data_IF_009388233340
#
_entry.id   IF_009388233340
#
_cell.length_a   1.000
_cell.length_b   1.000
_cell.length_c   1.000
_cell.angle_alpha   90.00
_cell.angle_beta   90.00
_cell.angle_gamma   90.00
#
_symmetry.space_group_name_H-M   'P 1'
#
loop_
_entity.id
_entity.type
_entity.pdbx_description
1 polymer ?
#
# COMPACT_ATOMS: atom_id res chain seq x y z
N UNK A 1 -60.99 -38.26 -7.39
CA UNK A 1 -60.14 -38.03 -6.68
C UNK A 1 -58.92 -36.46 -7.15
N UNK A 2 -58.95 -35.67 -6.75
CA UNK A 2 -58.35 -34.30 -7.30
C UNK A 2 -57.60 -33.40 -6.14
N UNK A 3 -56.36 -33.58 -6.58
CA UNK A 3 -55.50 -33.33 -5.53
C UNK A 3 -54.73 -31.69 -6.17
N UNK A 4 -54.95 -30.46 -5.83
CA UNK A 4 -54.62 -29.43 -6.16
C UNK A 4 -53.79 -28.79 -5.33
N UNK A 5 -52.84 -28.61 -5.96
CA UNK A 5 -51.35 -28.14 -4.98
C UNK A 5 -51.27 -26.63 -5.96
N UNK A 6 -51.27 -26.25 -4.39
CA UNK A 6 -50.66 -24.47 -4.37
C UNK A 6 -49.26 -24.28 -4.72
N UNK A 7 -49.05 -23.43 -5.52
CA UNK A 7 -47.49 -23.55 -5.79
C UNK A 7 -47.46 -21.51 -4.76
N UNK A 8 -46.46 -22.46 -3.95
CA UNK A 8 -46.14 -20.66 -2.95
C UNK A 8 -44.95 -19.61 -3.38
N UNK A 9 -45.19 -18.79 -4.31
CA UNK A 9 -44.25 -17.73 -4.59
C UNK A 9 -43.52 -17.50 -3.42
N UNK A 10 -42.24 -18.22 -3.91
CA UNK A 10 -41.35 -17.44 -2.54
C UNK A 10 -40.99 -15.33 -3.17
N UNK A 11 -41.33 -14.83 -1.90
CA UNK A 11 -41.27 -13.04 -2.25
C UNK A 11 -39.85 -13.20 -2.54
N UNK A 12 -39.84 -12.03 -3.32
CA UNK A 12 -38.57 -11.56 -4.43
C UNK A 12 -37.51 -11.08 -2.99
N UNK A 13 -36.50 -11.76 -3.32
CA UNK A 13 -35.08 -11.39 -2.60
C UNK A 13 -34.75 -9.68 -2.82
N UNK A 14 -35.09 -9.04 -1.66
CA UNK A 14 -34.64 -7.72 -1.49
C UNK A 14 -32.93 -7.25 -2.01
N UNK A 15 -33.20 -6.72 -3.67
CA UNK A 15 -31.71 -6.54 -3.81
C UNK A 15 -31.30 -5.54 -2.71
N UNK A 16 -30.01 -6.77 -2.06
CA UNK A 16 -29.24 -5.55 -1.15
C UNK A 16 -28.59 -4.70 -1.70
N UNK A 17 -29.39 -3.31 -0.76
CA UNK A 17 -28.35 -2.12 -1.49
C UNK A 17 -26.88 -2.29 -1.24
N UNK A 18 -26.42 -2.59 -2.49
CA UNK A 18 -25.21 -2.22 -2.46
C UNK A 18 -24.39 -1.60 -1.36
N UNK A 19 -23.49 -1.68 -0.50
CA UNK A 19 -23.54 -0.42 0.28
C UNK A 19 -21.97 0.38 -0.93
N UNK A 20 -22.52 1.41 -1.22
CA UNK A 20 -21.62 1.84 -2.32
C UNK A 20 -20.50 2.98 -1.08
N UNK A 21 -19.10 2.06 -1.27
CA UNK A 21 -17.93 3.07 -0.44
C UNK A 21 -17.82 4.43 -1.13
N UNK A 22 -18.95 5.56 -1.58
CA UNK A 22 -19.14 6.49 -1.72
C UNK A 22 -18.58 7.77 -1.16
N UNK A 23 -17.89 8.20 -1.41
CA UNK A 23 -17.69 9.92 -0.60
C UNK A 23 -17.89 10.87 -1.61
N UNK A 24 -18.61 12.03 -1.14
CA UNK A 24 -18.91 12.88 -2.17
C UNK A 24 -17.95 13.67 -2.42
N UNK A 25 -17.62 13.71 -4.33
CA UNK A 25 -16.19 14.55 -4.51
C UNK A 25 -15.20 13.54 -4.67
N UNK A 26 -15.62 12.21 -4.31
CA UNK A 26 -14.03 11.16 -4.41
C UNK A 26 -13.76 10.36 -5.38
N UNK A 27 -12.87 10.29 -5.88
CA UNK A 27 -12.58 9.57 -7.04
C UNK A 27 -11.75 8.02 -6.23
N UNK A 28 -12.33 6.86 -7.19
CA UNK A 28 -11.15 5.60 -7.08
C UNK A 28 -10.13 5.52 -7.46
N UNK A 29 -9.32 4.56 -6.37
CA UNK A 29 -7.82 4.59 -6.99
C UNK A 29 -7.57 3.26 -6.98
N UNK A 30 -8.03 2.55 -6.37
CA UNK A 30 -8.72 0.87 -5.98
C UNK A 30 -9.39 0.47 -5.77
N UNK A 31 -10.27 -0.46 -6.08
CA UNK A 31 -10.90 -1.98 -5.65
C UNK A 31 -11.19 -3.12 -5.53
N UNK A 32 -11.23 -3.82 -4.60
CA UNK A 32 -11.57 -5.42 -4.78
C UNK A 32 -12.94 -5.73 -3.98
N UNK A 33 -13.50 -7.01 -3.62
CA UNK A 33 -14.44 -7.38 -3.74
C UNK A 33 -14.74 -6.82 -1.98
N UNK A 34 -13.80 -6.40 -0.88
CA UNK A 34 -13.80 -6.20 0.25
C UNK A 34 -13.91 -4.35 0.24
N UNK A 35 -12.91 -3.72 -0.38
CA UNK A 35 -12.71 -2.58 0.18
C UNK A 35 -12.61 -2.20 -1.05
N UNK A 36 -12.45 -0.53 -0.87
CA UNK A 36 -12.07 0.58 -1.83
C UNK A 36 -11.02 1.61 -1.34
N UNK A 37 -9.85 1.69 -2.22
CA UNK A 37 -9.29 3.27 -2.14
C UNK A 37 -9.50 3.91 -2.59
N UNK A 38 -10.16 5.73 -1.83
CA UNK A 38 -10.64 6.29 -2.60
C UNK A 38 -9.49 7.78 -2.09
N UNK A 39 -9.30 9.03 -3.37
CA UNK A 39 -9.15 9.98 -2.92
C UNK A 39 -10.25 10.98 -2.84
N UNK A 40 -10.09 12.18 -1.77
CA UNK A 40 -10.85 13.27 -2.27
C UNK A 40 -9.63 14.66 -2.02
N UNK A 41 -10.28 15.45 -2.92
CA UNK A 41 -9.49 16.85 -2.43
C UNK A 41 -9.60 17.69 -1.09
N UNK A 42 -9.07 17.99 -0.06
CA UNK A 42 -9.46 18.36 0.88
C UNK A 42 -8.79 19.84 1.26
N UNK A 43 -8.81 20.49 2.01
CA UNK A 43 -7.86 21.79 2.84
C UNK A 43 -7.41 21.34 4.02
N UNK A 44 -6.33 21.47 4.65
CA UNK A 44 -5.48 21.74 5.91
C UNK A 44 -4.94 22.79 5.86
N UNK A 45 -5.46 23.37 7.40
CA UNK A 45 -5.35 24.51 7.80
C UNK A 45 -5.95 25.63 6.70
N UNK A 46 -6.07 27.09 6.64
CA UNK A 46 -6.47 27.60 5.29
C UNK A 46 -6.10 27.94 4.45
N UNK A 47 -4.61 27.37 4.19
CA UNK A 47 -3.67 27.63 3.02
C UNK A 47 -3.46 26.33 2.44
N UNK A 48 -3.39 25.04 3.19
CA UNK A 48 -2.84 23.81 2.10
C UNK A 48 -3.62 22.75 1.56
N UNK A 49 -3.61 23.07 0.10
CA UNK A 49 -4.24 22.18 -0.18
C UNK A 49 -3.54 21.15 -0.16
N UNK A 50 -4.49 19.93 -0.07
CA UNK A 50 -3.97 18.30 -0.48
C UNK A 50 -5.20 17.02 -0.94
N UNK A 51 -4.11 16.07 -1.05
CA UNK A 51 -5.19 15.12 -2.12
C UNK A 51 -5.44 14.18 -1.00
N UNK A 52 -6.49 14.11 0.07
CA UNK A 52 -6.45 13.29 0.96
C UNK A 52 -7.35 11.38 0.44
N UNK A 53 -6.01 10.57 0.71
CA UNK A 53 -6.72 9.11 0.54
C UNK A 53 -7.60 8.45 1.72
N UNK A 54 -8.47 7.83 1.34
CA UNK A 54 -8.93 7.15 2.27
C UNK A 54 -9.20 5.59 2.03
N UNK A 55 -9.62 4.36 2.62
CA UNK A 55 -9.96 3.28 2.80
C UNK A 55 -11.16 3.31 3.11
N UNK A 56 -11.85 2.50 2.46
CA UNK A 56 -13.57 2.10 2.79
C UNK A 56 -13.42 0.41 2.43
N UNK A 57 -13.72 -0.15 3.59
CA UNK A 57 -14.91 -2.01 3.64
C UNK A 57 -16.46 -1.58 3.50
N UNK A 58 -16.66 -2.28 2.33
CA UNK A 58 -17.88 -2.26 1.69
C UNK A 58 -18.99 -2.62 2.48
N UNK A 59 -18.51 -3.76 3.38
CA UNK A 59 -19.40 -4.27 4.65
C UNK A 59 -20.46 -3.22 5.72
N UNK A 60 -18.98 -2.61 6.04
CA UNK A 60 -19.42 -1.51 7.06
C UNK A 60 -19.54 -0.23 6.53
N UNK A 61 -19.23 0.38 5.42
CA UNK A 61 -19.36 1.72 4.75
C UNK A 61 -18.72 2.71 5.55
N UNK A 62 -17.61 2.62 6.11
CA UNK A 62 -16.80 3.26 7.18
C UNK A 62 -15.68 3.93 6.19
N UNK A 63 -15.15 4.92 6.49
CA UNK A 63 -14.52 5.57 5.77
C UNK A 63 -12.84 5.74 6.97
N UNK A 64 -11.43 5.13 6.36
CA UNK A 64 -10.99 5.68 7.23
C UNK A 64 -9.57 6.26 6.67
N UNK A 65 -9.35 7.35 7.32
CA UNK A 65 -8.39 8.52 6.64
C UNK A 65 -6.76 7.53 6.28
N UNK A 66 -6.19 7.67 5.39
CA UNK A 66 -4.85 7.01 5.34
C UNK A 66 -4.25 7.89 5.09
N UNK A 67 -3.67 8.79 4.36
CA UNK A 67 -2.49 9.62 4.38
C UNK A 67 -2.76 10.64 3.48
N UNK A 68 -2.46 12.21 3.57
CA UNK A 68 -2.88 13.13 2.66
C UNK A 68 -1.73 13.38 1.86
N UNK A 69 -1.90 13.76 0.73
CA UNK A 69 -0.40 14.28 -0.38
C UNK A 69 -0.75 15.55 -0.74
N UNK A 70 0.26 16.41 -0.86
CA UNK A 70 0.40 18.10 -0.57
C UNK A 70 1.48 18.36 -0.88
N UNK A 71 1.80 19.43 -0.29
CA UNK A 71 3.07 20.56 -0.67
C UNK A 71 4.11 19.83 -0.31
N UNK A 72 5.13 19.47 -0.63
CA UNK A 72 6.00 18.86 -0.08
C UNK A 72 7.21 19.57 1.02
N UNK A 73 7.57 18.94 2.28
CA UNK A 73 8.25 18.98 3.60
C UNK A 73 6.69 19.33 4.44
N UNK A 74 5.68 19.57 4.11
CA UNK A 74 4.44 19.36 5.28
C UNK A 74 3.48 18.22 4.63
N UNK A 75 3.66 17.41 3.92
CA UNK A 75 2.93 16.14 3.42
C UNK A 75 3.58 15.25 2.89
N UNK A 76 3.00 13.85 2.71
CA UNK A 76 4.03 13.14 2.19
C UNK A 76 3.81 13.55 0.49
N UNK A 77 4.78 13.65 -0.32
CA UNK A 77 5.03 14.37 -1.99
C UNK A 77 3.69 12.77 -2.81
N UNK A 78 4.40 12.11 -2.61
CA UNK A 78 3.64 10.15 -3.46
C UNK A 78 3.17 9.59 -2.55
N UNK A 79 2.10 8.81 -2.21
CA UNK A 79 1.76 8.08 -2.75
C UNK A 79 1.89 6.50 -3.16
N UNK A 80 2.79 6.18 -3.54
CA UNK A 80 2.97 4.82 -4.80
C UNK A 80 4.04 4.17 -4.14
N UNK A 81 3.91 3.03 -4.39
CA UNK A 81 2.95 1.99 -4.95
C UNK A 81 2.11 1.73 -3.96
N UNK A 82 0.82 1.29 -4.32
CA UNK A 82 -0.35 1.12 -3.40
C UNK A 82 -0.93 -0.12 -4.04
N UNK A 83 -1.82 -1.13 -2.75
CA UNK A 83 -2.62 -2.40 -3.35
C UNK A 83 -3.58 -2.36 -2.22
N UNK A 84 -4.73 -3.27 -2.55
CA UNK A 84 -5.73 -3.61 -1.58
C UNK A 84 -5.71 -5.05 -1.63
N UNK A 85 -6.24 -6.08 -0.31
CA UNK A 85 -5.63 -7.31 -0.29
C UNK A 85 -6.60 -7.84 0.69
N UNK A 86 -7.88 -8.18 0.27
CA UNK A 86 -8.79 -8.20 1.43
C UNK A 86 -9.55 -7.17 1.69
N UNK A 87 -9.17 -6.37 3.35
CA UNK A 87 -9.49 -5.59 3.93
C UNK A 87 -8.73 -4.46 4.48
N UNK A 88 -7.48 -5.04 3.80
CA UNK A 88 -6.08 -4.09 4.05
C UNK A 88 -5.66 -3.57 3.11
N UNK A 89 -5.37 -2.14 3.14
CA UNK A 89 -4.74 -1.14 2.31
C UNK A 89 -3.52 -1.04 2.35
N UNK A 90 -2.58 -1.94 1.39
CA UNK A 90 -1.26 -1.54 1.93
C UNK A 90 -0.43 -0.27 1.01
N UNK A 91 0.62 0.65 0.79
CA UNK A 91 1.16 2.15 0.22
C UNK A 91 2.49 2.09 1.19
N UNK A 92 3.21 3.04 -0.18
CA UNK A 92 4.15 3.42 0.08
C UNK A 92 4.39 5.20 -0.10
N UNK A 93 4.74 5.68 1.05
CA UNK A 93 4.63 7.19 1.14
C UNK A 93 6.28 7.63 1.13
N UNK A 94 6.34 8.85 0.49
CA UNK A 94 7.37 9.75 0.33
C UNK A 94 7.14 11.35 0.85
N UNK A 95 8.44 11.48 1.75
CA UNK A 95 8.25 12.97 2.38
C UNK A 95 9.41 13.45 2.22
N UNK A 96 9.58 14.42 1.82
CA UNK A 96 10.84 15.69 1.55
C UNK A 96 10.93 16.55 2.30
N UNK A 97 11.74 17.20 2.65
CA UNK A 97 11.83 18.06 3.80
C UNK A 97 12.26 19.51 2.82
N UNK A 98 11.88 20.59 3.19
CA UNK A 98 11.55 21.54 2.70
C UNK A 98 13.01 22.25 2.09
N UNK A 99 14.24 21.80 3.15
CA UNK A 99 15.51 21.68 2.44
C UNK A 99 16.41 21.40 1.66
N UNK A 100 15.30 20.10 0.89
CA UNK A 100 15.73 19.61 0.00
C UNK A 100 16.89 18.07 0.95
N UNK A 101 17.30 17.97 1.32
CA UNK A 101 18.53 16.92 1.83
C UNK A 101 18.11 15.97 2.33
N UNK A 102 16.85 15.92 2.55
CA UNK A 102 16.69 14.69 3.22
C UNK A 102 14.80 13.73 2.71
N UNK A 103 15.06 13.16 2.15
CA UNK A 103 14.17 12.00 1.49
C UNK A 103 13.89 10.81 2.31
N UNK A 104 12.71 10.95 3.04
CA UNK A 104 12.06 9.71 3.82
C UNK A 104 11.18 9.11 3.11
N UNK A 105 11.33 7.69 3.00
CA UNK A 105 10.08 6.80 2.38
C UNK A 105 9.41 6.19 3.41
N UNK A 106 8.61 5.54 3.14
CA UNK A 106 7.77 4.79 4.16
C UNK A 106 7.01 3.39 3.39
N UNK A 107 6.80 2.54 4.41
CA UNK A 107 5.69 1.67 3.56
C UNK A 107 4.87 1.43 4.89
N UNK A 108 3.23 1.16 4.70
CA UNK A 108 2.37 1.28 5.74
C UNK A 108 1.26 0.20 5.17
N UNK A 109 0.48 -0.24 6.38
CA UNK A 109 -0.58 -1.26 6.19
C UNK A 109 -1.58 -0.73 6.57
N UNK A 110 -2.91 -0.49 6.33
CA UNK A 110 -3.44 -0.37 7.27
C UNK A 110 -5.02 -1.62 7.31
N UNK A 111 -5.53 -2.08 8.75
CA UNK A 111 -6.48 -2.59 8.54
C UNK A 111 -8.11 -2.06 8.47
N UNK A 112 -8.99 -2.08 7.02
CA UNK A 112 -9.96 -1.40 6.77
C UNK A 112 -11.20 -2.00 7.91
N UNK A 113 -11.18 -3.17 9.07
CA UNK A 113 -12.02 -2.66 9.99
C UNK A 113 -12.17 -1.81 11.05
N UNK A 114 -11.11 -1.84 11.36
CA UNK A 114 -10.59 -0.94 12.23
C UNK A 114 -9.60 0.88 12.17
N UNK A 115 -9.48 0.58 10.98
CA UNK A 115 -8.69 1.62 10.38
C UNK A 115 -7.18 1.70 11.58
N UNK A 116 -6.74 0.37 12.33
CA UNK A 116 -5.89 0.59 12.77
C UNK A 116 -4.30 0.35 11.60
N UNK A 117 -3.54 0.72 12.22
CA UNK A 117 -2.06 0.99 11.26
C UNK A 117 -1.38 -0.88 12.05
N UNK A 118 -1.02 -1.51 10.84
CA UNK A 118 -0.62 -2.80 10.97
C UNK A 118 0.65 -3.26 10.74
N UNK A 119 0.69 -2.59 10.33
CA UNK A 119 2.83 -1.78 9.44
C UNK A 119 2.51 -0.05 9.43
N UNK A 120 4.19 -0.09 10.13
CA UNK A 120 4.65 1.75 9.57
C UNK A 120 6.18 1.31 9.80
N UNK A 121 6.78 0.94 8.29
CA UNK A 121 8.48 1.00 8.77
C UNK A 121 8.29 2.04 7.40
N UNK A 122 9.91 2.34 8.06
CA UNK A 122 11.17 3.11 7.03
C UNK A 122 11.16 2.40 5.79
N UNK A 123 11.60 2.92 4.64
CA UNK A 123 11.66 1.77 3.26
C UNK A 123 12.68 1.30 3.65
N UNK A 124 13.94 2.17 3.71
CA UNK A 124 15.30 1.77 3.74
C UNK A 124 16.10 2.38 5.46
N UNK A 125 16.83 1.51 6.10
CA UNK A 125 17.41 2.08 7.97
C UNK A 125 18.60 2.31 7.30
N UNK A 126 19.26 1.91 6.51
CA UNK A 126 20.52 2.64 6.47
C UNK A 126 21.05 3.35 5.25
N UNK A 127 19.97 4.79 5.21
CA UNK A 127 20.16 5.84 4.13
C UNK A 127 21.25 6.89 4.22
N UNK A 128 22.17 6.89 3.69
CA UNK A 128 23.24 7.53 3.65
C UNK A 128 22.22 9.05 3.67
N UNK A 129 23.30 10.26 3.90
CA UNK A 129 22.66 11.82 3.70
C UNK A 129 22.58 11.76 2.97
N UNK A 130 23.65 11.89 1.50
CA UNK A 130 23.90 11.88 -0.02
C UNK A 130 22.51 10.89 -0.72
N UNK A 131 21.91 9.93 -0.06
CA UNK A 131 20.80 8.93 -0.80
C UNK A 131 19.61 9.50 -0.92
N UNK A 132 19.25 9.32 -2.24
CA UNK A 132 17.83 9.02 -2.83
C UNK A 132 17.02 7.83 -2.29
N UNK A 133 15.85 7.59 -2.31
CA UNK A 133 15.04 6.19 -2.16
C UNK A 133 13.97 6.61 -2.90
N UNK A 134 13.52 5.61 -3.17
CA UNK A 134 11.67 5.50 -3.66
C UNK A 134 11.71 3.54 -3.78
N UNK A 135 9.98 3.65 -2.84
CA UNK A 135 9.83 2.10 -3.20
C UNK A 135 9.28 1.70 -4.42
N UNK A 136 9.89 0.97 -5.68
CA UNK A 136 9.73 0.89 -7.28
C UNK A 136 8.20 -0.03 -7.07
N UNK A 137 8.38 -1.15 -6.50
CA UNK A 137 7.27 -2.26 -5.92
C UNK A 137 6.74 -2.39 -4.75
N UNK A 138 5.84 -3.05 -4.36
CA UNK A 138 4.83 -3.39 -3.27
C UNK A 138 3.90 -4.45 -3.61
N UNK A 139 3.92 -5.28 -2.53
CA UNK A 139 2.74 -6.54 -2.54
C UNK A 139 2.47 -6.88 -0.97
N UNK A 140 0.94 -6.56 -0.91
CA UNK A 140 0.54 -6.99 0.48
C UNK A 140 -0.30 -8.10 0.39
N UNK A 141 -0.12 -8.64 1.04
CA UNK A 141 -0.96 -10.01 1.62
C UNK A 141 -2.64 -9.30 2.35
N UNK A 142 -3.50 -10.58 2.27
CA UNK A 142 -4.45 -10.70 2.67
C UNK A 142 -4.25 -10.37 4.37
N UNK A 143 -3.15 -10.82 5.14
CA UNK A 143 -3.07 -10.88 6.45
C UNK A 143 -2.28 -9.74 7.00
N UNK A 144 -2.04 -8.62 6.09
CA UNK A 144 -1.68 -7.52 6.18
C UNK A 144 0.06 -7.36 6.51
N UNK A 145 0.42 -8.18 5.82
CA UNK A 145 1.96 -8.45 5.86
C UNK A 145 2.34 -7.79 4.22
N UNK A 146 3.30 -7.07 4.58
CA UNK A 146 4.43 -6.32 3.14
C UNK A 146 5.47 -6.68 2.61
N UNK A 147 5.76 -7.02 1.83
CA UNK A 147 6.91 -6.83 0.88
C UNK A 147 6.86 -5.74 -0.15
N UNK A 148 8.74 -5.19 -0.25
CA UNK A 148 8.82 -4.07 -1.11
C UNK A 148 10.01 -4.02 -1.49
N UNK A 149 10.38 -3.66 -2.69
CA UNK A 149 11.68 -3.33 -3.34
C UNK A 149 11.68 -1.95 -3.38
N UNK A 150 12.96 -1.37 -2.87
CA UNK A 150 13.36 0.01 -2.48
C UNK A 150 14.46 0.39 -3.71
N UNK A 151 14.67 1.06 -4.36
CA UNK A 151 15.82 2.00 -5.73
C UNK A 151 16.30 2.68 -4.14
N UNK A 152 17.81 2.19 -3.89
CA UNK A 152 18.70 3.61 -3.98
C UNK A 152 19.55 3.85 -4.43
N UNK A 153 19.64 5.42 -4.72
CA UNK A 153 20.47 5.86 -5.10
C UNK A 153 21.35 6.72 -4.64
N UNK A 154 23.04 6.37 -4.31
CA UNK A 154 23.87 7.15 -3.89
C UNK A 154 24.37 8.17 -4.91
N UNK A 155 25.11 8.81 -4.01
CA UNK A 155 26.12 9.67 -4.34
C UNK A 155 27.44 10.30 -3.94
N UNK A 156 27.76 9.20 -2.82
CA UNK A 156 28.72 9.42 -2.02
C UNK A 156 30.35 9.12 -2.97
N UNK A 157 30.55 8.75 -3.92
CA UNK A 157 31.48 7.78 -4.70
C UNK A 157 32.58 8.88 -5.66
N UNK A 158 31.27 9.53 -6.50
CA UNK A 158 31.55 11.14 -7.23
C UNK A 158 31.20 11.95 -7.34
N UNK A 159 31.14 12.92 -7.86
CA UNK A 159 30.25 13.92 -8.64
C UNK A 159 29.73 13.32 -10.33
N UNK A 160 28.52 13.22 -10.53
CA UNK A 160 28.25 12.13 -11.52
C UNK A 160 26.76 11.59 -11.25
N UNK A 161 27.15 10.54 -11.30
CA UNK A 161 26.21 9.58 -12.15
C UNK A 161 25.85 8.68 -10.14
N UNK A 162 24.73 8.87 -9.77
CA UNK A 162 24.56 8.00 -8.84
C UNK A 162 24.61 6.60 -8.70
N UNK A 163 24.85 5.66 -7.94
CA UNK A 163 25.44 4.48 -7.85
C UNK A 163 23.68 3.68 -7.69
N UNK A 164 23.37 3.17 -8.84
CA UNK A 164 21.61 2.47 -8.22
C UNK A 164 22.20 1.15 -7.47
N UNK A 165 21.24 1.05 -6.44
CA UNK A 165 20.90 -0.40 -6.06
C UNK A 165 19.60 -0.88 -5.73
N UNK A 166 19.44 -1.94 -5.39
CA UNK A 166 17.80 -2.28 -5.00
C UNK A 166 18.03 -3.17 -3.49
N UNK A 167 17.02 -2.91 -3.37
CA UNK A 167 16.84 -3.97 -1.97
C UNK A 167 15.51 -4.55 -1.95
N UNK A 168 15.78 -5.91 -1.58
CA UNK A 168 13.62 -6.60 -1.25
C UNK A 168 13.90 -6.52 -0.16
N UNK A 169 12.35 -6.01 0.66
CA UNK A 169 12.45 -6.60 1.93
C UNK A 169 10.97 -6.81 2.43
N UNK A 170 10.65 -7.24 3.52
CA UNK A 170 9.61 -7.65 3.94
C UNK A 170 9.23 -7.07 5.54
N UNK A 171 7.95 -7.34 5.90
CA UNK A 171 7.76 -7.00 7.48
C UNK A 171 6.18 -8.06 7.15
N UNK A 172 6.45 -9.30 8.18
CA UNK A 172 5.24 -9.75 8.56
C UNK A 172 5.32 -10.07 10.33
N UNK A 173 4.88 -10.67 10.87
CA UNK A 173 4.82 -11.07 12.80
C UNK A 173 6.13 -11.98 12.93
N UNK A 174 6.92 -12.33 11.78
CA UNK A 174 8.38 -12.00 12.48
C UNK A 174 9.68 -11.55 12.41
N UNK A 175 8.42 -10.19 12.03
CA UNK A 175 9.57 -8.74 12.07
C UNK A 175 9.67 -8.24 10.54
N UNK A 176 10.59 -7.35 10.45
CA UNK A 176 11.26 -7.13 9.40
C UNK A 176 12.41 -7.75 8.82
N UNK A 177 12.48 -8.20 7.88
CA UNK A 177 13.79 -8.88 6.74
C UNK A 177 14.22 -8.12 5.86
N UNK A 178 15.28 -7.97 5.54
CA UNK A 178 16.15 -7.57 4.24
C UNK A 178 16.04 -9.04 3.57
N UNK A 179 15.98 -9.13 2.32
CA UNK A 179 15.89 -10.30 1.52
C UNK A 179 16.51 -10.75 0.36
N UNK A 180 16.83 -9.56 -0.17
CA UNK A 180 18.14 -9.35 -0.87
C UNK A 180 18.37 -8.16 -1.13
N UNK A 181 19.79 -7.82 -1.87
CA UNK A 181 20.24 -6.76 -1.95
C UNK A 181 21.37 -6.44 -3.94
N UNK A 182 21.09 -5.64 -4.56
CA UNK A 182 22.29 -5.47 -5.76
C UNK A 182 21.55 -4.95 -6.67
N UNK A 183 22.08 -4.10 -7.86
CA UNK A 183 21.87 -3.75 -8.68
C UNK A 183 21.49 -4.84 -9.91
N UNK A 184 21.22 -5.51 -10.14
CA UNK A 184 20.52 -6.58 -10.81
C UNK A 184 19.05 -7.21 -10.48
N UNK A 185 18.49 -6.33 -9.40
CA UNK A 185 16.93 -6.53 -9.00
C UNK A 185 16.47 -5.98 -10.30
N UNK A 186 15.03 -6.64 -10.45
CA UNK A 186 14.29 -5.68 -11.37
C UNK A 186 13.55 -5.43 -10.63
N UNK A 187 13.46 -4.17 -10.26
CA UNK A 187 12.44 -2.79 -9.38
C UNK A 187 11.05 -3.30 -9.74
N UNK A 188 10.56 -3.89 -10.79
CA UNK A 188 8.95 -4.09 -11.11
C UNK A 188 9.05 -5.80 -11.10
N UNK A 189 9.79 -6.57 -10.66
CA UNK A 189 9.24 -8.01 -10.27
C UNK A 189 8.43 -8.92 -9.22
N UNK A 190 8.54 -7.78 -8.46
CA UNK A 190 7.71 -8.35 -7.38
C UNK A 190 6.18 -8.50 -7.68
N UNK A 191 6.43 -10.06 -7.16
CA UNK A 191 4.85 -10.43 -6.83
C UNK A 191 4.47 -11.93 -5.83
N UNK A 192 3.16 -11.66 -5.43
CA UNK A 192 2.56 -12.90 -4.31
C UNK A 192 1.57 -13.72 -5.03
N UNK A 193 1.96 -14.70 -4.69
CA UNK A 193 0.56 -15.65 -4.85
C UNK A 193 0.87 -16.72 -3.23
N UNK A 194 -0.18 -16.50 -2.89
CA UNK A 194 -0.69 -17.15 -1.61
C UNK A 194 0.16 -16.47 -0.72
N UNK A 195 1.05 -16.92 -0.32
CA UNK A 195 2.16 -16.91 0.56
C UNK A 195 3.39 -16.47 0.69
N UNK A 196 3.93 -17.14 -0.53
CA UNK A 196 4.98 -16.87 -1.40
C UNK A 196 5.26 -15.13 -2.24
N UNK A 197 6.21 -14.66 -1.83
CA UNK A 197 6.67 -13.50 -2.95
C UNK A 197 7.45 -13.67 -3.41
N UNK A 198 7.70 -13.61 -4.78
CA UNK A 198 8.73 -13.38 -5.50
C UNK A 198 9.54 -12.53 -6.45
N UNK A 199 10.56 -12.65 -7.14
CA UNK A 199 11.60 -11.08 -7.07
C UNK A 199 12.40 -11.46 -8.12
N UNK A 200 12.65 -10.86 -9.71
CA UNK A 200 13.78 -11.26 -10.17
C UNK A 200 15.15 -10.92 -10.02
N UNK A 201 16.78 -11.63 -9.96
CA UNK A 201 17.72 -10.48 -9.85
C UNK A 201 18.48 -11.40 -10.75
N UNK A 202 18.99 -10.73 -11.60
CA UNK A 202 19.95 -11.05 -12.88
C UNK A 202 19.39 -12.14 -14.34
N UNK A 203 18.15 -11.92 -13.98
CA UNK A 203 16.78 -12.95 -14.96
C UNK A 203 16.68 -14.39 -13.82
N UNK A 204 17.25 -14.46 -12.54
CA UNK A 204 16.56 -15.76 -12.06
C UNK A 204 15.60 -15.16 -11.29
N UNK A 205 14.96 -15.79 -11.12
CA UNK A 205 13.66 -15.39 -9.62
C UNK A 205 13.54 -16.19 -8.88
N UNK A 206 13.82 -15.38 -7.75
CA UNK A 206 13.88 -15.20 -5.64
C UNK A 206 12.56 -15.88 -5.41
N UNK A 207 12.47 -16.20 -4.13
CA UNK A 207 11.27 -16.16 -3.55
C UNK A 207 11.28 -16.47 -2.08
N UNK A 208 10.28 -15.62 -1.34
CA UNK A 208 10.47 -16.00 0.05
C UNK A 208 8.83 -15.98 0.95
N UNK A 209 8.54 -16.59 2.09
CA UNK A 209 7.43 -16.73 2.25
C UNK A 209 7.07 -15.11 3.06
N UNK A 210 5.89 -14.86 3.03
CA UNK A 210 5.55 -13.57 3.39
C UNK A 210 4.14 -13.64 4.54
N UNK A 211 4.40 -14.13 5.65
CA UNK A 211 3.83 -14.24 6.80
C UNK A 211 2.25 -13.42 7.31
N UNK A 212 1.98 -13.75 8.20
CA UNK A 212 0.77 -12.67 8.27
C UNK A 212 1.53 -11.40 9.01
N UNK A 213 0.46 -9.80 9.20
CA UNK A 213 1.00 -9.04 10.48
C UNK A 213 1.49 -9.44 11.74
N UNK A 214 1.91 -8.58 12.28
CA UNK A 214 1.92 -8.77 13.84
C UNK A 214 0.29 -7.97 14.04
N UNK A 215 -0.31 -8.94 14.91
CA UNK A 215 -1.15 -7.68 15.70
C UNK A 215 -0.61 -6.67 17.19
N UNK A 216 -0.63 -5.58 16.39
CA UNK A 216 -0.53 -4.72 17.34
C UNK A 216 -1.67 -4.25 18.07
#
# INVERSE_FOLDING_TARGET
>A
MALAGGLSARPAERAEAHHVCQLSGSRTVLGNRNARMVTRAATVAPRYRVTRYYGCRYRTNRFFRLVDVGEPGLFSDRVEPRRLAGVFAGFAGAYQEPAGEQQLAYVRAVDLRSGRVRVREQALVDAGPSDSYRVSDLELRYTGGLAWIVERRSFAQAPGSPVITYEVHKVDRGGRQRLDAGPDIDPASLTLSGATISWRRGGVTRTAILGSARSG
#
